data_IF_994729632228
#
_entry.id   IF_994729632228
#
_cell.length_a   1.000
_cell.length_b   1.000
_cell.length_c   1.000
_cell.angle_alpha   90.00
_cell.angle_beta   90.00
_cell.angle_gamma   90.00
#
_symmetry.space_group_name_H-M   'P 1'
#
loop_
_entity.id
_entity.type
_entity.pdbx_description
1 polymer ?
#
# COMPACT_ATOMS: atom_id res chain seq x y z
N UNK A 1 -33.38 -0.90 27.75
CA UNK A 1 -32.21 -0.18 26.37
C UNK A 1 -31.01 -0.71 26.18
N UNK A 2 -30.66 -1.73 25.19
CA UNK A 2 -29.58 -2.19 25.04
C UNK A 2 -28.93 -0.83 24.38
N UNK A 3 -27.57 -0.01 25.28
CA UNK A 3 -26.91 0.89 24.41
C UNK A 3 -26.30 0.37 22.90
N UNK A 4 -26.70 1.06 22.03
CA UNK A 4 -26.57 0.43 20.68
C UNK A 4 -25.36 1.49 20.25
N UNK A 5 -24.48 1.81 20.63
CA UNK A 5 -23.30 2.36 20.25
C UNK A 5 -22.43 1.94 19.54
N UNK A 6 -22.02 2.21 18.50
CA UNK A 6 -21.09 1.99 17.47
C UNK A 6 -19.61 1.67 17.91
N UNK A 7 -18.97 1.16 17.37
CA UNK A 7 -17.30 0.54 18.01
C UNK A 7 -16.62 1.99 18.37
N UNK A 8 -17.06 3.17 17.67
CA UNK A 8 -16.14 4.50 17.41
C UNK A 8 -17.03 5.13 18.50
N UNK A 9 -18.01 4.89 18.43
CA UNK A 9 -18.51 6.14 19.79
C UNK A 9 -18.24 5.70 21.47
N UNK A 10 -18.20 4.48 21.56
CA UNK A 10 -17.70 3.27 22.54
C UNK A 10 -16.09 3.52 22.56
N UNK A 11 -15.54 3.87 21.55
CA UNK A 11 -13.46 4.16 22.12
C UNK A 11 -13.91 5.88 21.94
N UNK A 12 -14.55 6.74 21.42
CA UNK A 12 -14.32 8.01 21.80
C UNK A 12 -14.78 8.41 22.94
N UNK A 13 -15.82 7.92 23.66
CA UNK A 13 -17.07 8.17 25.19
C UNK A 13 -17.12 9.16 24.94
N UNK A 14 -17.25 10.04 24.05
CA UNK A 14 -18.06 11.45 23.98
C UNK A 14 -16.65 12.54 24.32
N UNK A 15 -15.54 11.97 24.04
CA UNK A 15 -14.64 12.61 23.81
C UNK A 15 -14.71 13.37 22.24
N UNK A 16 -14.36 14.89 22.02
CA UNK A 16 -14.13 15.93 20.71
C UNK A 16 -13.38 15.16 20.02
N UNK A 17 -13.84 15.13 18.40
CA UNK A 17 -12.54 15.36 17.58
C UNK A 17 -12.40 16.44 16.68
N UNK A 18 -11.52 16.71 16.56
CA UNK A 18 -10.74 18.48 16.28
C UNK A 18 -10.75 17.90 14.78
N UNK A 19 -11.00 18.74 13.46
CA UNK A 19 -10.48 18.84 12.29
C UNK A 19 -9.61 19.95 12.15
N UNK A 20 -8.11 19.17 12.00
CA UNK A 20 -7.16 20.25 11.37
C UNK A 20 -6.78 19.87 10.01
N UNK A 21 -6.10 21.20 9.50
CA UNK A 21 -4.84 20.35 8.17
C UNK A 21 -4.29 20.40 8.61
N UNK A 22 -3.27 19.41 7.45
CA UNK A 22 -2.70 18.80 7.92
C UNK A 22 -1.20 19.40 7.96
N UNK A 23 -1.20 20.62 7.25
CA UNK A 23 0.21 21.68 7.48
C UNK A 23 0.44 22.23 8.82
N UNK A 24 -1.06 22.27 9.50
CA UNK A 24 -0.91 22.61 11.11
C UNK A 24 -0.77 21.51 12.23
N UNK A 25 -0.33 20.80 11.80
CA UNK A 25 -0.16 19.27 12.93
C UNK A 25 1.00 18.71 12.03
N UNK A 26 1.66 18.56 10.78
CA UNK A 26 2.76 18.18 10.47
C UNK A 26 3.54 19.09 9.99
N UNK A 27 4.69 18.80 10.26
CA UNK A 27 6.08 19.28 9.39
C UNK A 27 6.29 18.49 8.11
N UNK A 28 6.33 18.88 7.38
CA UNK A 28 6.87 19.24 5.34
C UNK A 28 8.10 18.74 4.90
N UNK A 29 8.77 17.72 4.97
CA UNK A 29 9.91 17.62 4.37
C UNK A 29 9.88 17.56 2.77
N UNK A 30 11.64 18.24 2.40
CA UNK A 30 11.82 18.07 1.10
C UNK A 30 12.72 16.95 0.90
N UNK A 31 12.22 16.50 -0.75
CA UNK A 31 13.90 15.35 -0.87
C UNK A 31 14.95 15.87 -1.50
N UNK A 32 15.76 15.09 -1.64
CA UNK A 32 17.06 15.10 -2.32
C UNK A 32 16.80 15.61 -3.71
N UNK A 33 17.94 16.27 -4.69
CA UNK A 33 17.75 16.63 -6.02
C UNK A 33 18.75 15.29 -6.73
N UNK A 34 17.98 14.45 -6.92
CA UNK A 34 18.61 13.11 -7.57
C UNK A 34 18.12 12.88 -8.68
N UNK A 35 18.57 12.14 -10.06
CA UNK A 35 17.87 11.80 -10.72
C UNK A 35 17.78 10.15 -11.34
N UNK A 36 17.13 9.50 -11.28
CA UNK A 36 16.92 8.44 -11.97
C UNK A 36 18.44 7.20 -12.57
N UNK A 37 18.88 8.02 -13.00
CA UNK A 37 20.05 7.67 -13.44
C UNK A 37 21.58 7.73 -12.62
N UNK A 38 21.32 8.54 -11.29
CA UNK A 38 22.30 8.49 -10.25
C UNK A 38 21.83 7.49 -9.59
N UNK A 39 20.49 7.39 -9.07
CA UNK A 39 19.30 6.18 -7.90
C UNK A 39 20.25 4.99 -8.63
N UNK A 40 20.20 4.31 -10.02
CA UNK A 40 20.42 3.71 -10.63
C UNK A 40 22.44 3.55 -10.03
N UNK A 41 22.88 4.28 -10.51
CA UNK A 41 24.70 3.72 -9.86
C UNK A 41 25.06 3.89 -8.47
N UNK A 42 24.07 4.76 -7.69
CA UNK A 42 24.34 4.78 -6.40
C UNK A 42 23.83 3.30 -5.95
N UNK A 43 23.24 2.68 -6.48
CA UNK A 43 21.82 1.92 -5.81
C UNK A 43 23.20 0.33 -5.20
N UNK A 44 22.52 0.26 -3.99
CA UNK A 44 23.82 -1.25 -3.17
C UNK A 44 23.39 -2.02 -2.37
N UNK A 45 22.75 -3.27 -2.66
CA UNK A 45 21.55 -4.29 -2.02
C UNK A 45 22.32 -4.19 -0.66
N UNK A 46 20.82 -4.05 -0.09
CA UNK A 46 21.59 -4.00 1.60
C UNK A 46 21.67 -2.69 2.32
N UNK A 47 22.22 -1.89 1.51
CA UNK A 47 22.62 -0.21 2.22
C UNK A 47 21.10 0.30 2.82
N UNK A 48 21.58 1.12 4.14
CA UNK A 48 20.85 1.34 4.99
C UNK A 48 19.81 2.47 4.63
N UNK A 49 19.88 3.31 3.50
CA UNK A 49 19.59 4.68 3.44
C UNK A 49 18.40 4.33 1.88
N UNK A 50 17.13 4.36 2.29
CA UNK A 50 16.37 4.56 1.26
C UNK A 50 15.60 5.38 0.56
N UNK A 51 16.23 5.73 -0.92
CA UNK A 51 15.69 6.69 -1.49
C UNK A 51 14.16 6.31 -2.22
N UNK A 52 13.09 7.05 -2.04
CA UNK A 52 11.76 6.80 -2.88
C UNK A 52 11.75 7.72 -4.25
N UNK A 53 10.92 7.16 -5.34
CA UNK A 53 10.92 7.97 -5.99
C UNK A 53 9.64 7.46 -6.88
N UNK A 54 9.14 7.95 -8.05
CA UNK A 54 7.94 7.66 -8.31
C UNK A 54 6.98 6.17 -8.61
N UNK A 55 6.15 6.15 -8.22
CA UNK A 55 5.74 4.63 -7.84
C UNK A 55 6.21 3.43 -7.38
N UNK A 56 6.79 2.44 -7.71
CA UNK A 56 7.26 1.45 -7.37
C UNK A 56 8.54 1.63 -6.44
N UNK A 57 9.70 2.59 -7.54
CA UNK A 57 10.47 2.56 -7.65
C UNK A 57 12.01 3.07 -6.66
N UNK A 58 12.77 2.56 -6.32
CA UNK A 58 13.67 3.25 -5.05
C UNK A 58 14.95 2.78 -5.26
N UNK A 59 16.26 3.59 -4.86
CA UNK A 59 17.25 3.13 -4.46
C UNK A 59 17.67 2.85 -2.90
N UNK A 60 18.76 2.16 -2.30
CA UNK A 60 19.44 1.79 -1.40
C UNK A 60 20.43 2.42 -1.35
N UNK A 61 20.77 3.10 -0.61
CA UNK A 61 22.38 4.06 -0.93
C UNK A 61 23.17 3.90 0.80
N UNK A 62 23.95 4.30 0.41
CA UNK A 62 24.98 4.67 1.78
C UNK A 62 24.24 6.37 2.62
N UNK A 63 24.50 6.24 3.42
CA UNK A 63 24.33 8.10 4.32
C UNK A 63 25.20 8.92 3.20
N UNK A 64 26.60 8.44 3.22
CA UNK A 64 27.45 9.69 2.60
C UNK A 64 26.55 9.64 1.35
N UNK A 65 26.27 8.82 0.58
CA UNK A 65 25.47 8.93 -0.90
C UNK A 65 24.84 10.16 -1.06
N UNK A 66 24.33 10.92 0.11
CA UNK A 66 23.26 11.93 -0.08
C UNK A 66 23.71 13.07 0.94
N UNK A 67 23.40 14.29 0.43
CA UNK A 67 23.31 15.22 1.67
C UNK A 67 22.79 15.01 2.87
N UNK A 68 23.50 15.22 4.22
CA UNK A 68 22.90 14.82 5.36
C UNK A 68 21.36 15.28 5.74
N UNK A 69 21.19 16.64 5.34
CA UNK A 69 20.21 17.47 5.28
C UNK A 69 19.22 16.90 4.56
N UNK A 70 19.18 16.12 3.52
CA UNK A 70 17.67 15.55 2.78
C UNK A 70 17.60 14.28 3.00
N UNK A 71 18.12 13.70 4.56
CA UNK A 71 17.87 12.57 5.30
C UNK A 71 16.49 12.49 6.25
N UNK A 72 15.57 11.97 6.12
CA UNK A 72 14.91 11.75 6.83
C UNK A 72 14.84 10.70 8.03
N UNK A 73 14.62 10.96 9.30
CA UNK A 73 15.38 10.04 10.14
C UNK A 73 14.14 9.56 11.54
N UNK A 74 12.87 10.76 10.94
CA UNK A 74 11.48 10.09 11.92
C UNK A 74 10.75 9.81 11.13
N UNK A 75 9.66 8.80 11.52
CA UNK A 75 8.49 8.35 11.49
C UNK A 75 7.44 9.35 10.29
N UNK A 76 7.49 8.59 9.27
CA UNK A 76 6.94 9.72 8.16
C UNK A 76 6.07 8.77 7.01
N UNK A 77 4.89 9.99 6.60
CA UNK A 77 4.14 9.68 5.64
C UNK A 77 4.58 10.40 3.86
N UNK A 78 5.16 9.03 3.44
CA UNK A 78 5.65 9.73 2.30
C UNK A 78 4.73 9.84 0.90
N UNK A 79 4.24 10.72 0.57
CA UNK A 79 3.44 10.93 -0.27
C UNK A 79 3.75 11.07 -2.28
N UNK A 80 3.43 9.99 -2.79
CA UNK A 80 3.98 9.80 -3.83
C UNK A 80 3.02 10.24 -4.92
N UNK A 81 2.90 11.77 -5.45
CA UNK A 81 2.45 12.82 -5.96
C UNK A 81 2.20 12.67 -7.56
N UNK A 82 3.35 11.76 -8.23
CA UNK A 82 2.66 11.32 -9.55
C UNK A 82 2.69 9.73 -10.02
N UNK A 83 2.01 10.26 -11.16
CA UNK A 83 1.64 8.01 -11.35
C UNK A 83 0.56 7.83 -10.65
N UNK A 84 0.52 6.97 -9.86
CA UNK A 84 -0.19 6.43 -9.13
C UNK A 84 -0.39 7.12 -7.59
N UNK A 85 -1.34 7.95 -7.56
CA UNK A 85 -1.03 8.69 -6.05
C UNK A 85 -1.08 7.79 -4.68
N UNK A 86 -0.28 7.67 -3.86
CA UNK A 86 -0.24 6.69 -2.52
C UNK A 86 0.07 7.19 -1.36
N UNK A 87 0.13 6.89 -0.43
CA UNK A 87 0.69 7.36 1.20
C UNK A 87 1.61 6.12 1.36
N UNK A 88 2.35 6.36 1.44
CA UNK A 88 3.10 4.97 2.25
C UNK A 88 3.77 5.52 3.86
N UNK A 89 3.79 4.55 4.97
CA UNK A 89 4.18 5.08 5.84
C UNK A 89 5.38 4.33 5.96
N UNK A 90 6.64 4.86 6.47
CA UNK A 90 8.00 4.82 7.07
C UNK A 90 8.83 5.01 7.95
N UNK A 91 9.19 4.16 8.78
CA UNK A 91 10.46 4.34 9.69
C UNK A 91 11.18 4.02 10.17
N UNK A 92 12.16 3.73 8.74
CA UNK A 92 13.79 3.89 9.20
C UNK A 92 14.21 5.17 8.09
N UNK A 93 15.57 5.39 8.25
CA UNK A 93 16.29 6.56 8.13
C UNK A 93 15.90 6.45 6.29
N UNK A 94 15.28 7.61 5.75
CA UNK A 94 14.93 7.16 4.46
C UNK A 94 15.53 9.01 3.64
N UNK A 95 14.93 9.28 2.31
CA UNK A 95 15.10 10.41 1.31
C UNK A 95 14.20 10.04 0.50
N UNK A 96 14.05 11.17 -0.62
CA UNK A 96 12.74 10.90 -1.75
C UNK A 96 13.55 11.79 -2.57
N UNK A 97 13.20 11.94 -3.87
CA UNK A 97 13.09 13.30 -4.81
C UNK A 97 12.26 14.09 -4.84
N UNK A 98 12.73 15.25 -4.76
CA UNK A 98 12.45 16.48 -5.24
C UNK A 98 10.98 16.58 -5.35
N UNK A 99 10.33 15.80 -6.51
CA UNK A 99 9.29 15.47 -7.13
C UNK A 99 7.87 15.59 -5.66
N UNK A 100 8.73 14.81 -4.57
CA UNK A 100 7.80 14.10 -3.87
C UNK A 100 8.13 15.18 -2.64
N UNK A 101 7.05 14.46 -1.70
CA UNK A 101 7.28 15.15 -0.18
C UNK A 101 7.11 13.93 0.79
N UNK A 102 7.36 14.67 2.22
CA UNK A 102 6.95 13.39 3.39
C UNK A 102 6.24 14.58 4.53
N UNK A 103 5.76 14.10 5.44
CA UNK A 103 5.17 14.63 6.47
C UNK A 103 5.84 13.88 7.99
N UNK A 104 6.46 14.43 8.67
CA UNK A 104 6.16 14.34 10.25
C UNK A 104 5.77 14.63 11.31
N UNK A 105 5.48 14.16 12.40
CA UNK A 105 5.21 15.13 13.26
C UNK A 105 6.13 15.46 14.87
N UNK A 106 6.08 16.87 15.09
CA UNK A 106 7.40 16.55 16.51
C UNK A 106 6.30 16.93 17.76
N UNK A 107 5.02 16.91 17.58
CA UNK A 107 3.45 16.80 18.03
C UNK A 107 3.46 15.38 19.23
N UNK A 108 3.62 15.46 20.22
CA UNK A 108 3.55 14.33 21.19
C UNK A 108 1.80 13.52 21.21
N UNK A 109 0.74 14.85 20.76
CA UNK A 109 -0.60 14.44 20.73
C UNK A 109 -0.74 13.60 19.46
N UNK A 110 -0.30 13.96 17.92
CA UNK A 110 -0.25 13.20 16.67
C UNK A 110 0.37 12.07 16.82
N UNK A 111 -0.20 10.58 16.71
CA UNK A 111 0.25 9.26 16.02
C UNK A 111 0.11 9.38 14.73
N UNK A 112 1.89 9.13 14.33
CA UNK A 112 1.70 9.67 12.65
C UNK A 112 1.12 9.04 11.98
N UNK A 113 1.58 7.22 12.05
CA UNK A 113 0.49 5.91 11.91
C UNK A 113 -0.64 5.99 11.42
N UNK A 114 -1.49 6.98 12.81
CA UNK A 114 -2.83 6.98 12.27
C UNK A 114 -2.89 8.15 11.46
N UNK A 115 -2.68 8.82 11.14
CA UNK A 115 -2.70 9.86 10.25
C UNK A 115 -2.46 9.58 8.99
N UNK A 116 -1.28 8.19 8.71
CA UNK A 116 -1.16 7.49 7.32
C UNK A 116 -2.36 6.87 7.49
N UNK A 117 -3.01 6.02 8.08
CA UNK A 117 -4.10 5.53 8.06
C UNK A 117 -5.11 6.22 7.54
N UNK A 118 -5.64 7.45 8.09
CA UNK A 118 -6.90 8.42 7.73
C UNK A 118 -6.39 8.65 6.15
N UNK A 119 -5.20 8.57 5.95
CA UNK A 119 -4.40 9.49 3.99
C UNK A 119 -4.81 8.36 3.34
N UNK A 120 -4.22 6.86 3.59
CA UNK A 120 -4.06 5.93 3.41
C UNK A 120 -6.18 5.56 2.51
N UNK A 121 -6.88 5.63 3.76
CA UNK A 121 -8.17 5.24 3.41
C UNK A 121 -8.43 6.36 2.59
N UNK A 122 -8.06 7.80 2.04
CA UNK A 122 -8.57 8.64 1.28
C UNK A 122 -7.74 8.86 0.01
N UNK A 123 -6.76 7.83 -0.41
CA UNK A 123 -6.08 7.67 -1.70
C UNK A 123 -7.10 7.71 -2.83
N UNK A 124 -8.06 7.27 -3.33
CA UNK A 124 -9.29 7.16 -3.68
C UNK A 124 -9.76 8.84 -3.94
N UNK A 125 -9.76 9.61 -3.21
CA UNK A 125 -10.02 11.00 -3.17
C UNK A 125 -8.97 11.68 -3.96
N UNK A 126 -7.53 11.69 -3.45
CA UNK A 126 -6.47 12.33 -4.12
C UNK A 126 -6.30 11.73 -5.45
N UNK A 127 -6.23 10.87 -6.03
CA UNK A 127 -6.28 9.66 -7.15
C UNK A 127 -7.34 10.66 -8.01
N UNK A 128 -8.53 10.63 -7.73
CA UNK A 128 -9.22 11.36 -8.52
C UNK A 128 -9.27 12.76 -8.82
N UNK A 129 -8.60 13.52 -7.64
CA UNK A 129 -8.32 15.33 -7.80
C UNK A 129 -6.92 14.76 -8.68
N UNK A 130 -5.99 14.17 -8.73
CA UNK A 130 -4.64 13.89 -9.48
C UNK A 130 -5.37 13.88 -11.27
N UNK A 131 -6.59 12.97 -11.01
CA UNK A 131 -6.59 12.05 -12.72
C UNK A 131 -6.88 13.09 -13.69
N UNK A 132 -6.88 14.62 -13.87
CA UNK A 132 -7.45 15.04 -14.15
C UNK A 132 -6.12 15.79 -15.41
N UNK A 133 -5.73 15.42 -15.32
CA UNK A 133 -3.95 15.38 -16.06
C UNK A 133 -3.85 14.12 -17.02
N UNK A 134 -3.20 14.64 -17.83
CA UNK A 134 -2.15 13.42 -18.86
C UNK A 134 -1.78 12.56 -17.78
N UNK A 135 -0.92 13.22 -16.90
CA UNK A 135 0.03 11.93 -15.96
C UNK A 135 -0.64 12.36 -14.87
N UNK A 136 -1.46 11.74 -14.00
CA UNK A 136 -2.11 12.13 -12.50
C UNK A 136 -0.91 12.24 -11.68
N UNK A 137 -1.37 13.69 -11.11
CA UNK A 137 -0.66 14.38 -9.91
C UNK A 137 -1.30 15.91 -9.00
N UNK A 138 -1.02 15.21 -7.83
CA UNK A 138 -0.96 16.49 -7.22
C UNK A 138 -0.04 17.29 -6.39
N UNK A 139 -0.75 18.67 -6.00
CA UNK A 139 0.45 19.04 -5.48
C UNK A 139 0.26 19.57 -4.18
N UNK A 140 1.27 19.90 -3.31
CA UNK A 140 1.67 20.14 -1.77
C UNK A 140 0.07 20.65 -1.58
N UNK A 141 -0.38 21.74 -1.76
CA UNK A 141 -1.39 22.12 -1.07
C UNK A 141 -2.42 21.63 -1.29
N UNK A 142 -2.90 20.34 -2.41
CA UNK A 142 -3.60 19.88 -1.95
C UNK A 142 -3.85 18.62 -0.58
N UNK A 143 -2.43 18.19 -0.19
CA UNK A 143 -2.38 17.52 1.23
C UNK A 143 -2.27 18.60 1.85
N UNK A 144 -1.29 19.69 2.11
CA UNK A 144 -1.19 20.81 2.89
C UNK A 144 -2.46 21.04 3.71
N UNK A 145 -3.45 21.28 3.07
CA UNK A 145 -4.98 21.72 3.17
C UNK A 145 -6.14 20.91 3.24
N UNK A 146 -5.65 19.60 3.40
CA UNK A 146 -6.36 18.29 3.65
C UNK A 146 -7.24 18.09 5.24
N UNK A 147 -8.68 18.29 5.51
CA UNK A 147 -8.68 18.39 6.29
C UNK A 147 -8.68 16.79 7.22
N UNK A 148 -8.19 16.55 8.86
CA UNK A 148 -7.83 15.18 9.12
C UNK A 148 -8.38 15.69 10.67
N UNK A 149 -9.18 14.69 11.23
CA UNK A 149 -9.99 14.13 12.38
C UNK A 149 -8.79 14.08 13.40
N UNK A 150 -8.82 14.66 14.29
CA UNK A 150 -7.56 14.75 15.79
C UNK A 150 -8.32 14.00 16.97
N UNK A 151 -9.17 13.02 17.28
CA UNK A 151 -9.43 12.24 18.29
C UNK A 151 -8.23 12.54 19.70
N UNK A 152 -8.37 12.38 20.88
CA UNK A 152 -7.39 12.11 21.64
C UNK A 152 -6.75 11.50 21.24
N UNK A 153 -5.05 10.81 21.66
CA UNK A 153 -4.00 10.21 21.40
C UNK A 153 -4.34 8.87 21.89
N UNK A 154 -4.76 8.04 22.92
CA UNK A 154 -5.39 6.96 22.85
C UNK A 154 -6.27 6.47 22.08
N UNK A 155 -6.98 7.15 21.45
CA UNK A 155 -7.89 7.04 20.64
C UNK A 155 -7.04 6.40 19.06
N UNK A 156 -6.22 7.30 19.17
CA UNK A 156 -5.34 7.04 17.66
C UNK A 156 -4.32 6.01 17.85
N UNK A 157 -3.91 6.08 18.96
CA UNK A 157 -2.77 5.07 19.36
C UNK A 157 -3.95 3.12 18.95
N UNK A 158 -5.24 2.87 19.76
CA UNK A 158 -6.04 2.12 19.84
C UNK A 158 -6.54 2.26 18.37
N UNK A 159 -6.59 2.71 17.64
CA UNK A 159 -6.83 2.47 16.20
C UNK A 159 -6.21 1.87 15.12
N UNK A 160 -4.63 2.49 15.20
CA UNK A 160 -3.55 2.21 15.25
C UNK A 160 -3.08 0.54 15.14
N UNK A 161 -3.51 0.23 16.49
CA UNK A 161 -3.42 -1.35 17.35
C UNK A 161 -4.40 -2.39 16.75
N UNK A 162 -5.35 -1.60 16.28
CA UNK A 162 -6.46 -2.57 15.54
C UNK A 162 -6.16 -2.88 13.69
N UNK A 163 -5.84 -1.37 13.12
CA UNK A 163 -5.40 -1.97 12.45
C UNK A 163 -3.69 -2.36 11.88
N UNK A 164 -3.03 -2.08 12.69
CA UNK A 164 -1.62 -3.20 12.02
C UNK A 164 -1.90 -4.15 12.38
N UNK A 165 -2.51 -4.55 13.51
CA UNK A 165 -3.23 -6.37 13.90
C UNK A 165 -3.68 -6.71 12.27
N UNK A 166 -4.63 -6.08 12.11
CA UNK A 166 -5.61 -6.73 10.81
C UNK A 166 -4.89 -6.80 9.49
N UNK A 167 -3.62 -5.62 9.24
CA UNK A 167 -2.64 -5.69 8.28
C UNK A 167 -1.64 -6.85 8.41
N UNK A 168 -0.94 -7.20 9.79
CA UNK A 168 -0.45 -8.40 9.80
C UNK A 168 -1.05 -9.65 9.36
N UNK A 169 -1.78 -9.53 9.69
CA UNK A 169 -2.77 -11.08 9.58
C UNK A 169 -3.41 -11.31 8.08
N UNK A 170 -3.54 -9.82 7.39
CA UNK A 170 -3.82 -10.13 6.14
C UNK A 170 -2.42 -10.19 5.51
N UNK A 171 -1.04 -9.95 5.27
CA UNK A 171 -0.32 -10.43 4.97
C UNK A 171 0.19 -11.69 4.90
N UNK A 172 -0.26 -12.26 6.35
CA UNK A 172 -0.08 -13.49 6.37
C UNK A 172 -1.09 -14.85 6.03
N UNK A 173 -1.93 -13.99 5.91
CA UNK A 173 -3.27 -15.22 5.04
C UNK A 173 -2.89 -14.95 3.56
N UNK A 174 -2.21 -13.76 2.95
CA UNK A 174 -1.98 -13.42 1.55
C UNK A 174 -0.45 -14.43 1.03
N UNK A 175 0.46 -14.51 2.07
CA UNK A 175 1.35 -15.46 1.62
C UNK A 175 1.27 -16.79 2.17
N UNK A 176 0.29 -17.16 3.23
CA UNK A 176 -0.36 -18.34 2.70
C UNK A 176 -1.02 -19.34 1.66
N UNK A 177 -1.64 -18.10 0.96
CA UNK A 177 -2.29 -19.08 -0.01
C UNK A 177 -1.50 -18.54 -1.15
N UNK A 178 -0.44 -17.31 -1.02
CA UNK A 178 0.52 -17.54 -2.27
C UNK A 178 1.48 -19.57 -2.47
N UNK A 179 1.99 -19.66 -1.11
CA UNK A 179 2.75 -21.52 -0.62
C UNK A 179 1.18 -22.23 -1.54
N UNK A 180 0.42 -22.45 -1.14
CA UNK A 180 -0.62 -23.30 -0.89
C UNK A 180 -1.04 -23.13 -2.68
N UNK A 181 -0.97 -22.32 -3.33
CA UNK A 181 -0.72 -22.21 -4.97
C UNK A 181 0.07 -22.59 -5.44
N UNK A 182 1.58 -22.44 -5.22
CA UNK A 182 2.52 -23.33 -5.32
C UNK A 182 2.43 -24.81 -5.32
N UNK A 183 1.81 -25.09 -3.80
CA UNK A 183 1.54 -26.63 -3.36
C UNK A 183 0.60 -27.10 -4.38
N UNK A 184 -0.42 -26.59 -4.35
CA UNK A 184 -1.18 -27.20 -5.70
C UNK A 184 -0.82 -27.69 -7.35
N UNK A 185 -0.02 -26.31 -7.92
CA UNK A 185 0.64 -26.57 -9.15
C UNK A 185 1.60 -27.38 -9.01
N UNK A 186 2.27 -27.37 -7.83
CA UNK A 186 3.55 -28.87 -8.15
C UNK A 186 2.79 -30.04 -7.91
N UNK A 187 2.14 -29.86 -7.09
CA UNK A 187 1.16 -31.66 -7.00
C UNK A 187 0.19 -31.87 -8.52
N UNK A 188 -0.37 -30.70 -8.59
CA UNK A 188 -1.01 -31.08 -10.37
C UNK A 188 -0.62 -31.62 -11.17
N UNK A 189 0.91 -30.66 -11.42
CA UNK A 189 2.06 -31.37 -12.31
C UNK A 189 2.48 -32.41 -12.03
N UNK A 190 2.49 -32.86 -10.80
CA UNK A 190 3.15 -34.31 -10.44
C UNK A 190 2.56 -35.47 -10.88
N UNK A 191 1.05 -35.43 -10.22
CA UNK A 191 0.25 -36.23 -10.39
C UNK A 191 -0.62 -36.71 -11.78
N UNK A 192 -0.59 -35.44 -12.36
CA UNK A 192 -0.84 -35.65 -14.10
C UNK A 192 0.42 -35.75 -14.89
N UNK A 193 1.22 -35.74 -14.63
CA UNK A 193 2.87 -35.99 -15.18
C UNK A 193 2.97 -37.33 -16.43
N UNK A 194 2.78 -37.79 -17.57
CA UNK A 194 3.06 -38.98 -17.83
C UNK A 194 3.52 -39.82 -17.02
N UNK A 195 4.55 -39.80 -16.56
CA UNK A 195 6.02 -40.48 -15.93
C UNK A 195 4.66 -41.33 -14.42
N UNK A 196 3.98 -40.20 -13.68
CA UNK A 196 3.40 -41.12 -12.53
C UNK A 196 2.37 -41.34 -13.06
N UNK A 197 1.87 -41.63 -14.19
CA UNK A 197 0.67 -41.98 -14.89
C UNK A 197 1.09 -43.48 -15.48
N UNK A 198 1.64 -43.53 -15.91
CA UNK A 198 2.56 -44.61 -16.37
C UNK A 198 2.81 -45.55 -15.78
N UNK A 199 3.00 -45.48 -14.35
CA UNK A 199 3.79 -46.53 -13.06
C UNK A 199 1.94 -46.90 -12.76
N UNK A 200 0.53 -46.36 -12.80
CA UNK A 200 -0.79 -46.94 -12.26
C UNK A 200 -1.26 -47.54 -13.21
N UNK A 201 -0.72 -47.62 -15.11
CA UNK A 201 -1.38 -48.54 -16.03
C UNK A 201 -2.19 -47.31 -16.79
N UNK A 202 -2.23 -46.15 -16.93
CA UNK A 202 -2.86 -45.56 -17.55
C UNK A 202 -3.10 -45.27 -19.24
N UNK A 203 -4.02 -45.32 -19.44
CA UNK A 203 -4.43 -45.56 -21.41
C UNK A 203 -4.93 -43.96 -21.46
N UNK A 204 -4.33 -43.33 -22.44
CA UNK A 204 -4.72 -42.17 -23.53
C UNK A 204 -5.80 -42.75 -24.43
N UNK A 205 -6.87 -41.31 -23.83
CA UNK A 205 -8.37 -41.76 -24.79
C UNK A 205 -8.70 -40.05 -25.29
N UNK A 206 -8.39 -40.50 -26.66
CA UNK A 206 -9.69 -38.91 -27.07
C UNK A 206 -11.01 -38.53 -26.48
N UNK A 207 -11.00 -37.62 -26.29
CA UNK A 207 -12.53 -36.74 -25.22
C UNK A 207 -13.66 -37.11 -26.02
N UNK A 208 -13.50 -37.52 -26.99
CA UNK A 208 -14.77 -37.89 -27.81
C UNK A 208 -15.31 -39.38 -27.29
N UNK A 209 -14.59 -40.06 -26.61
CA UNK A 209 -14.61 -41.07 -26.53
C UNK A 209 -15.17 -41.44 -24.66
N UNK A 210 -14.62 -40.15 -23.86
CA UNK A 210 -14.68 -40.50 -22.97
C UNK A 210 -15.86 -39.52 -22.05
N UNK A 211 -16.35 -38.68 -23.10
CA UNK A 211 -17.45 -37.76 -22.96
C UNK A 211 -17.96 -36.71 -24.12
N UNK A 212 -19.36 -36.65 -23.42
CA UNK A 212 -20.39 -36.22 -24.49
C UNK A 212 -20.00 -34.32 -24.84
N UNK A 213 -20.00 -34.36 -25.99
CA UNK A 213 -19.16 -32.63 -26.12
C UNK A 213 -20.96 -32.32 -26.68
N UNK A 214 -21.77 -31.36 -25.62
CA UNK A 214 -22.71 -30.38 -26.58
C UNK A 214 -22.33 -28.87 -26.07
N UNK A 215 -22.70 -28.44 -27.61
CA UNK A 215 -22.07 -26.77 -28.33
C UNK A 215 -22.98 -26.20 -27.65
N UNK A 216 -23.21 -25.02 -26.45
CA UNK A 216 -23.66 -23.98 -26.28
C UNK A 216 -24.91 -23.77 -27.60
N UNK A 217 -26.02 -22.82 -27.71
CA UNK A 217 -26.51 -22.38 -28.35
C UNK A 217 -26.03 -21.00 -28.29
N UNK A 218 -25.62 -20.70 -29.54
CA UNK A 218 -25.35 -18.91 -29.70
C UNK A 218 -26.76 -18.70 -29.16
N UNK A 219 -26.28 -17.18 -27.93
CA UNK A 219 -27.46 -16.06 -28.03
C UNK A 219 -27.98 -15.07 -28.89
N UNK A 220 -29.04 -15.69 -30.18
CA UNK A 220 -29.38 -14.40 -30.44
C UNK A 220 -29.55 -12.84 -30.13
N UNK A 221 -28.64 -12.05 -30.42
CA UNK A 221 -28.63 -10.91 -30.37
C UNK A 221 -30.08 -9.93 -30.46
N UNK A 222 -31.18 -10.37 -30.77
CA UNK A 222 -32.14 -9.94 -30.99
C UNK A 222 -33.21 -10.55 -30.57
N UNK A 223 -33.12 -10.55 -28.97
CA UNK A 223 -34.07 -11.21 -27.82
C UNK A 223 -34.54 -10.22 -26.82
N UNK A 224 -34.83 -8.83 -27.03
CA UNK A 224 -35.02 -7.89 -26.10
C UNK A 224 -36.71 -7.78 -26.53
#
# INVERSE_FOLDING_TARGET
MKNNRTFLEKLLDGAEVEWKPLKDILIRTKGTKITAAEMKILHKDNAPLKIFAGGKTFALVNFEDIPEKDINKNPSIIVKSRGIIEFEYYDKPFSHKNEMWSYYSNDKNINIKYIYYVLKNQEPYFQNLGSKMQMPQIATPDTDKYLVPIPPLPVQTEIVKILDSLTALTSELTSELTLRRKQYEYYREKLLSEEELEKVGFEWKPLGEVTNIKTGQAVSKYSI
#
